data_IF_675109068606
#
_entry.id   IF_675109068606
#
_cell.length_a   1.000
_cell.length_b   1.000
_cell.length_c   1.000
_cell.angle_alpha   90.00
_cell.angle_beta   90.00
_cell.angle_gamma   90.00
#
_symmetry.space_group_name_H-M   'P 1'
#
loop_
_entity.id
_entity.type
_entity.pdbx_description
1 polymer ?
#
# COMPACT_ATOMS: atom_id res chain seq x y z
N UNK A 1 19.83 4.37 -28.21
CA UNK A 1 19.66 3.45 -27.43
C UNK A 1 20.89 3.49 -26.20
N UNK A 2 20.00 3.52 -25.20
CA UNK A 2 20.95 4.10 -24.20
C UNK A 2 21.23 2.27 -23.78
N UNK A 3 23.07 2.61 -23.57
CA UNK A 3 23.60 1.54 -23.01
C UNK A 3 23.06 1.10 -21.69
N UNK A 4 22.54 0.13 -21.19
CA UNK A 4 22.03 -0.48 -20.04
C UNK A 4 23.46 -0.59 -19.40
N UNK A 5 23.74 -0.34 -18.27
CA UNK A 5 24.79 -0.67 -17.45
C UNK A 5 24.07 -1.87 -16.76
N UNK A 6 25.39 -3.00 -16.83
CA UNK A 6 25.35 -4.61 -15.88
C UNK A 6 24.62 -4.24 -15.11
N UNK A 7 24.24 -3.17 -13.96
CA UNK A 7 24.14 -2.94 -12.55
C UNK A 7 22.57 -2.89 -13.48
N UNK A 8 21.99 -2.54 -13.98
CA UNK A 8 20.53 -1.74 -14.49
C UNK A 8 19.61 -2.98 -14.80
N UNK A 9 20.27 -3.83 -15.14
CA UNK A 9 19.47 -5.12 -15.83
C UNK A 9 18.07 -5.80 -14.92
N UNK A 10 18.30 -5.75 -13.61
CA UNK A 10 17.80 -6.03 -12.08
C UNK A 10 16.91 -5.07 -11.30
N UNK A 11 17.04 -4.32 -11.99
CA UNK A 11 16.34 -3.04 -11.30
C UNK A 11 15.02 -2.58 -11.57
N UNK A 12 14.37 -2.83 -10.55
CA UNK A 12 12.69 -2.40 -11.26
C UNK A 12 11.88 -1.50 -10.07
N UNK A 13 10.90 -0.47 -10.66
CA UNK A 13 9.75 -0.06 -9.53
C UNK A 13 8.93 -1.05 -9.38
N UNK A 14 8.32 -0.67 -8.13
CA UNK A 14 7.33 -2.01 -7.57
C UNK A 14 6.04 -1.03 -7.10
N UNK A 15 4.77 -1.30 -6.96
CA UNK A 15 3.45 -1.38 -6.90
C UNK A 15 3.00 -2.29 -6.42
N UNK A 16 2.31 -2.23 -5.06
CA UNK A 16 1.81 -3.03 -3.91
C UNK A 16 0.08 -2.38 -3.98
N UNK A 17 -0.51 -3.17 -3.93
CA UNK A 17 -2.17 -3.03 -4.07
C UNK A 17 -2.20 -3.01 -2.58
N UNK A 18 -3.61 -2.53 -2.18
CA UNK A 18 -3.93 -2.26 -1.37
C UNK A 18 -4.78 -3.62 -0.66
N UNK A 19 -4.78 -4.43 0.39
CA UNK A 19 -5.21 -5.55 0.91
C UNK A 19 -5.71 -6.11 2.37
N UNK A 20 -5.63 -5.14 3.27
CA UNK A 20 -5.53 -5.23 4.95
C UNK A 20 -4.76 -6.38 5.54
N UNK A 21 -5.54 -7.15 6.27
CA UNK A 21 -4.47 -8.70 6.07
C UNK A 21 -3.90 -9.23 5.44
N UNK A 22 -3.91 -9.16 4.14
CA UNK A 22 -3.49 -10.03 3.17
C UNK A 22 -2.29 -9.37 2.26
N UNK A 23 -1.38 -8.47 3.35
CA UNK A 23 -0.20 -7.92 3.09
C UNK A 23 0.96 -8.44 3.21
N UNK A 24 0.72 -9.71 3.98
CA UNK A 24 2.13 -10.85 4.05
C UNK A 24 1.83 -11.66 2.85
N UNK A 25 0.98 -11.90 1.86
CA UNK A 25 0.99 -11.85 0.40
C UNK A 25 2.28 -11.51 -0.15
N UNK A 26 2.12 -10.04 -0.48
CA UNK A 26 2.87 -8.99 -1.08
C UNK A 26 4.47 -9.24 -0.36
N UNK A 27 4.09 -9.55 0.87
CA UNK A 27 5.95 -9.14 1.84
C UNK A 27 6.08 -10.68 0.48
N UNK A 28 5.95 -11.82 0.66
CA UNK A 28 6.06 -13.48 0.25
C UNK A 28 6.55 -13.35 -1.77
N UNK A 29 5.16 -12.14 -2.31
CA UNK A 29 5.86 -11.89 -3.65
C UNK A 29 7.04 -11.15 -3.91
N UNK A 30 7.44 -10.15 -3.29
CA UNK A 30 8.41 -9.32 -2.98
C UNK A 30 9.78 -9.92 -2.79
N UNK A 31 9.63 -10.87 -1.78
CA UNK A 31 10.70 -11.76 -1.62
C UNK A 31 11.20 -12.72 -2.57
N UNK A 32 10.44 -13.11 -3.20
CA UNK A 32 10.47 -14.27 -4.36
C UNK A 32 10.96 -13.27 -5.53
N UNK A 33 10.87 -12.05 -5.89
CA UNK A 33 11.49 -11.48 -6.64
C UNK A 33 12.87 -10.73 -5.93
N UNK A 34 12.96 -10.62 -4.76
CA UNK A 34 14.41 -9.94 -4.52
C UNK A 34 15.69 -11.58 -4.40
N UNK A 35 14.87 -12.64 -4.06
CA UNK A 35 15.59 -14.01 -4.83
C UNK A 35 15.99 -14.18 -5.60
N UNK A 36 15.01 -13.59 -6.49
CA UNK A 36 16.10 -13.65 -8.45
C UNK A 36 16.73 -12.55 -8.26
N UNK A 37 17.38 -11.62 -7.27
CA UNK A 37 18.30 -10.86 -7.86
C UNK A 37 18.02 -9.86 -8.20
N UNK A 38 16.70 -8.97 -8.13
CA UNK A 38 15.92 -7.50 -8.41
C UNK A 38 16.54 -7.11 -7.54
N UNK A 39 16.20 -5.76 -7.50
CA UNK A 39 16.49 -4.70 -6.57
C UNK A 39 15.12 -3.52 -6.76
N UNK A 40 14.69 -3.00 -5.87
CA UNK A 40 13.63 -2.26 -5.81
C UNK A 40 14.09 -0.44 -5.81
N UNK A 41 13.93 0.03 -6.73
CA UNK A 41 14.30 1.38 -7.03
C UNK A 41 13.60 2.09 -6.34
N UNK A 42 11.99 2.03 -6.36
CA UNK A 42 10.71 3.00 -6.12
C UNK A 42 9.86 2.18 -6.00
N UNK A 43 9.03 2.05 -4.55
CA UNK A 43 8.14 1.41 -4.42
C UNK A 43 7.17 2.31 -3.88
N UNK A 44 5.78 1.76 -4.69
CA UNK A 44 4.28 2.70 -4.62
C UNK A 44 3.63 1.72 -3.96
N UNK A 45 2.69 2.45 -2.58
CA UNK A 45 1.79 1.13 -2.00
C UNK A 45 0.83 1.85 -1.68
N UNK A 46 -0.32 1.21 -1.68
CA UNK A 46 -1.58 1.48 -0.93
C UNK A 46 -1.72 0.64 0.17
N UNK A 47 -2.72 1.01 1.83
CA UNK A 47 -2.96 0.54 2.79
C UNK A 47 -1.85 -0.77 3.29
N UNK A 48 -2.56 -1.80 3.05
CA UNK A 48 -1.23 -2.72 3.35
C UNK A 48 -0.19 -2.85 2.42
N UNK A 49 -0.12 -2.81 0.83
CA UNK A 49 0.84 -2.28 0.10
C UNK A 49 2.03 -0.77 0.56
N UNK A 50 0.67 -0.21 1.44
CA UNK A 50 1.97 1.24 1.28
C UNK A 50 3.02 0.40 2.86
N UNK A 51 2.16 -0.37 4.04
CA UNK A 51 2.88 -0.83 4.96
C UNK A 51 3.89 -1.61 4.21
N UNK A 52 3.69 -2.37 3.65
CA UNK A 52 4.57 -3.28 3.59
C UNK A 52 5.78 -2.74 2.25
N UNK A 53 5.54 -1.58 1.17
CA UNK A 53 6.44 -1.13 0.84
C UNK A 53 7.39 0.20 1.55
N UNK A 54 6.83 0.46 2.91
CA UNK A 54 7.58 0.88 3.50
C UNK A 54 8.88 0.44 3.93
N UNK A 55 8.51 -0.77 4.55
CA UNK A 55 9.58 -1.78 5.39
C UNK A 55 10.07 -2.29 4.30
N UNK A 56 10.24 -2.45 3.32
CA UNK A 56 11.51 -2.86 1.87
C UNK A 56 11.96 -1.90 1.55
N UNK A 57 11.16 -0.71 1.31
CA UNK A 57 11.91 0.44 0.85
C UNK A 57 13.20 1.11 2.33
N UNK A 58 12.91 1.08 3.27
CA UNK A 58 13.56 1.21 4.77
C UNK A 58 14.80 0.27 5.06
N UNK A 59 14.24 -1.09 4.57
CA UNK A 59 15.49 -2.12 4.90
C UNK A 59 16.40 -2.08 3.63
N UNK A 60 16.12 -2.00 2.49
CA UNK A 60 16.44 -1.88 1.46
C UNK A 60 17.64 -0.34 1.41
N UNK A 61 17.20 0.51 2.12
CA UNK A 61 18.05 1.77 2.34
C UNK A 61 18.94 1.70 3.40
N UNK A 62 18.86 0.65 4.11
CA UNK A 62 19.80 0.65 5.24
C UNK A 62 20.65 -0.28 5.18
N UNK A 63 20.26 -0.74 4.01
CA UNK A 63 21.44 -2.12 3.96
C UNK A 63 21.09 -3.67 4.57
N UNK A 64 19.38 -3.46 5.55
CA UNK A 64 19.31 -4.69 5.91
C UNK A 64 18.79 -5.68 5.13
N UNK A 65 19.44 -7.48 5.47
CA UNK A 65 18.22 -7.89 4.89
C UNK A 65 16.59 -7.94 4.82
N UNK A 66 15.85 -8.19 3.70
CA UNK A 66 15.04 -7.88 3.23
C UNK A 66 14.14 -9.29 3.88
N UNK A 67 14.66 -10.74 3.97
CA UNK A 67 14.27 -11.38 4.95
C UNK A 67 13.92 -11.22 6.34
N UNK A 68 14.30 -10.49 6.99
CA UNK A 68 14.53 -10.26 8.18
C UNK A 68 12.87 -9.16 8.45
N UNK A 69 11.93 -9.26 7.26
CA UNK A 69 10.79 -8.55 7.17
C UNK A 69 9.61 -10.04 7.68
N UNK A 70 10.58 -10.92 7.01
CA UNK A 70 9.28 -12.34 7.59
C UNK A 70 9.29 -12.78 9.08
N UNK A 71 10.07 -12.51 9.91
CA UNK A 71 9.88 -12.14 11.09
C UNK A 71 9.25 -11.08 11.80
N UNK A 72 9.57 -10.30 11.11
CA UNK A 72 8.81 -8.72 11.36
C UNK A 72 7.08 -8.58 11.28
N UNK A 73 6.61 -9.25 10.49
CA UNK A 73 5.68 -9.38 9.74
C UNK A 73 4.69 -10.60 10.64
N UNK A 74 5.65 -11.83 10.90
CA UNK A 74 4.96 -12.81 12.03
C UNK A 74 5.08 -12.25 13.21
N UNK A 75 5.50 -11.51 13.63
CA UNK A 75 5.27 -10.83 15.03
C UNK A 75 4.07 -10.02 15.05
N UNK A 76 3.64 -9.63 14.18
CA UNK A 76 2.87 -8.60 13.93
C UNK A 76 1.47 -8.74 14.49
N UNK A 77 0.57 -8.58 15.68
CA UNK A 77 -0.38 -8.69 16.17
C UNK A 77 -1.67 -7.96 15.15
N UNK A 78 -1.98 -8.78 14.57
CA UNK A 78 -3.00 -8.34 13.71
C UNK A 78 -4.22 -7.40 14.38
N UNK A 79 -4.24 -8.38 15.52
CA UNK A 79 -5.74 -8.16 16.75
C UNK A 79 -5.75 -6.72 17.02
N UNK A 80 -4.75 -6.04 17.56
CA UNK A 80 -4.10 -5.18 17.94
C UNK A 80 -4.34 -3.92 17.44
N UNK A 81 -4.72 -3.88 15.75
CA UNK A 81 -5.62 -3.21 14.95
C UNK A 81 -7.19 -2.93 15.27
N UNK A 82 -7.59 -3.55 15.95
CA UNK A 82 -8.64 -3.65 16.41
C UNK A 82 -8.60 -2.98 17.67
N UNK A 83 -8.22 -1.64 17.63
CA UNK A 83 -7.85 -0.55 18.66
C UNK A 83 -9.38 -0.33 18.78
N UNK A 84 -10.14 -0.39 19.18
CA UNK A 84 -11.43 0.47 18.98
C UNK A 84 -11.45 0.74 21.01
N UNK A 85 -12.13 1.79 20.99
CA UNK A 85 -12.07 2.36 22.91
C UNK A 85 -13.29 1.62 23.26
N UNK A 86 -13.12 1.90 25.01
CA UNK A 86 -13.67 0.79 25.48
C UNK A 86 -15.26 1.13 26.05
N UNK A 87 -15.79 2.05 25.01
CA UNK A 87 -17.05 2.41 25.00
C UNK A 87 -17.86 1.57 23.76
N UNK A 88 -17.12 1.66 22.91
CA UNK A 88 -17.06 0.85 21.60
C UNK A 88 -17.21 -0.49 21.82
N UNK A 89 -16.51 -1.13 22.46
CA UNK A 89 -16.15 -2.48 22.80
C UNK A 89 -17.29 -3.19 23.75
N UNK A 90 -17.61 -2.35 25.04
CA UNK A 90 -18.92 -2.46 25.33
C UNK A 90 -20.15 -2.30 25.34
N UNK A 91 -19.94 -1.13 24.03
CA UNK A 91 -21.37 -0.80 23.91
C UNK A 91 -22.25 -1.84 22.14
N UNK A 92 -21.42 -2.69 21.81
CA UNK A 92 -21.16 -3.23 20.70
C UNK A 92 -22.07 -2.77 19.19
N UNK A 93 -22.77 -3.23 18.71
CA UNK A 93 -23.44 -2.53 17.44
C UNK A 93 -23.70 -0.92 17.61
N UNK A 94 -24.05 -0.38 18.97
CA UNK A 94 -24.80 0.77 19.18
C UNK A 94 -23.37 1.57 19.28
N UNK A 95 -22.35 1.07 20.09
CA UNK A 95 -21.32 2.05 20.48
C UNK A 95 -20.39 2.00 18.88
N UNK A 96 -20.35 1.37 17.96
CA UNK A 96 -19.71 0.89 17.11
C UNK A 96 -20.18 2.20 16.23
N UNK A 97 -21.59 2.50 15.95
CA UNK A 97 -22.49 3.37 15.24
C UNK A 97 -22.30 4.57 15.47
N UNK A 98 -22.20 4.68 17.08
CA UNK A 98 -21.98 5.98 17.52
C UNK A 98 -20.57 6.79 17.38
N UNK A 99 -19.84 5.90 17.58
CA UNK A 99 -18.24 6.36 17.25
C UNK A 99 -18.24 6.84 15.61
N UNK A 100 -18.64 5.60 14.58
CA UNK A 100 -18.45 5.83 13.39
C UNK A 100 -19.26 7.08 13.19
N UNK A 101 -19.94 7.85 13.57
CA UNK A 101 -21.23 8.92 12.94
C UNK A 101 -20.12 10.09 13.69
N UNK A 102 -19.56 10.24 15.25
CA UNK A 102 -18.64 11.23 16.16
C UNK A 102 -17.23 11.30 15.43
N UNK A 103 -16.74 10.39 15.05
CA UNK A 103 -15.25 9.85 14.54
C UNK A 103 -15.22 9.40 13.42
N UNK A 104 -15.84 8.98 12.46
CA UNK A 104 -15.64 8.69 10.79
C UNK A 104 -15.12 7.21 10.94
N UNK A 105 -14.83 6.66 12.36
CA UNK A 105 -14.45 5.25 12.33
C UNK A 105 -14.57 4.72 13.63
N UNK A 106 -14.40 3.28 13.90
CA UNK A 106 -14.65 2.62 15.39
C UNK A 106 -13.52 2.57 15.90
N UNK A 107 -12.24 2.36 15.49
CA UNK A 107 -11.35 2.07 15.61
C UNK A 107 -9.87 2.98 15.05
N UNK A 108 -9.32 3.45 16.50
CA UNK A 108 -8.29 4.41 16.28
C UNK A 108 -7.19 4.08 15.39
N UNK A 109 -6.79 3.07 15.38
CA UNK A 109 -5.30 2.81 14.21
C UNK A 109 -4.26 3.41 15.21
N UNK A 110 -4.01 3.28 16.26
CA UNK A 110 -3.01 4.19 17.09
C UNK A 110 -1.69 2.76 17.52
N UNK A 111 -2.17 1.90 17.07
CA UNK A 111 -0.82 0.35 17.05
C UNK A 111 -0.52 0.67 16.28
N UNK A 112 -0.42 0.85 14.71
CA UNK A 112 0.70 1.30 13.86
C UNK A 112 1.78 2.09 14.08
N UNK A 113 1.23 3.53 14.99
CA UNK A 113 2.50 4.55 15.95
C UNK A 113 3.13 3.57 16.84
N UNK A 114 2.56 2.46 17.42
CA UNK A 114 3.42 1.71 18.74
C UNK A 114 4.11 0.79 17.77
N UNK A 115 3.70 0.01 17.02
CA UNK A 115 4.51 -0.50 16.10
C UNK A 115 5.91 -0.30 15.19
N UNK A 116 5.39 0.52 14.03
CA UNK A 116 6.35 1.20 13.06
C UNK A 116 7.51 1.60 13.21
N UNK A 117 7.61 2.69 14.21
CA UNK A 117 8.45 3.64 14.65
C UNK A 117 9.58 2.88 15.07
N UNK A 118 9.96 2.32 16.21
CA UNK A 118 10.62 1.35 16.75
C UNK A 118 11.14 0.61 15.82
N UNK A 119 11.08 0.00 14.82
CA UNK A 119 11.58 -0.67 13.83
C UNK A 119 12.19 0.23 12.88
N UNK A 120 11.11 1.65 12.38
CA UNK A 120 12.38 2.15 11.34
C UNK A 120 13.56 3.30 12.17
N UNK A 121 13.61 3.45 13.26
CA UNK A 121 14.01 4.04 14.28
C UNK A 121 15.61 3.27 14.41
N UNK A 122 15.24 2.28 14.44
CA UNK A 122 16.13 0.98 14.19
C UNK A 122 17.86 0.88 13.32
N UNK A 123 16.93 0.56 12.62
CA UNK A 123 17.61 1.31 11.01
C UNK A 123 17.80 2.67 10.47
N UNK A 124 17.56 3.71 11.43
CA UNK A 124 17.54 5.05 11.17
C UNK A 124 16.73 5.25 9.81
N UNK A 125 15.97 5.32 9.19
CA UNK A 125 15.07 5.46 7.90
C UNK A 125 13.66 5.89 8.65
N UNK A 126 13.17 7.34 9.03
CA UNK A 126 12.42 7.53 9.46
C UNK A 126 11.19 8.28 9.13
N UNK A 127 12.21 9.37 8.09
CA UNK A 127 11.57 10.22 7.35
C UNK A 127 11.39 10.04 5.82
N UNK A 128 10.45 11.01 4.97
CA UNK A 128 11.01 10.77 3.41
C UNK A 128 12.44 10.97 3.07
N UNK A 129 13.00 11.73 3.80
CA UNK A 129 13.79 12.24 3.61
C UNK A 129 15.25 11.49 3.81
N UNK A 130 15.20 10.36 4.28
CA UNK A 130 16.07 9.19 4.34
C UNK A 130 15.98 8.49 3.69
N UNK A 131 14.87 8.58 2.47
CA UNK A 131 14.58 7.44 1.15
C UNK A 131 14.61 8.43 0.05
N UNK A 132 15.07 9.19 -0.08
CA UNK A 132 16.05 10.39 -1.06
C UNK A 132 16.62 9.24 -2.07
N UNK A 133 16.32 9.04 -3.50
CA UNK A 133 16.96 8.91 -4.56
C UNK A 133 18.21 9.91 -4.83
N UNK A 134 19.73 9.50 -4.89
CA UNK A 134 20.44 10.08 -6.02
C UNK A 134 20.62 9.34 -7.02
N UNK A 135 19.86 9.48 -8.08
CA UNK A 135 20.19 9.26 -9.35
C UNK A 135 19.94 9.71 -10.28
N UNK A 136 21.06 10.63 -10.80
CA UNK A 136 21.11 11.70 -12.17
C UNK A 136 20.51 10.95 -13.46
N UNK A 137 20.91 10.05 -13.70
CA UNK A 137 21.03 8.99 -14.93
C UNK A 137 19.30 8.74 -14.96
N UNK A 138 18.36 8.65 -13.73
CA UNK A 138 16.78 8.66 -13.72
C UNK A 138 16.05 9.40 -14.65
N UNK A 139 16.92 10.66 -14.55
CA UNK A 139 16.11 11.74 -15.03
C UNK A 139 14.44 12.10 -14.64
N UNK A 140 14.66 11.91 -13.34
CA UNK A 140 13.33 12.12 -12.01
C UNK A 140 13.33 13.72 -11.83
N UNK A 141 12.15 13.95 -11.91
CA UNK A 141 11.42 15.15 -11.39
C UNK A 141 12.35 15.44 -10.02
N UNK A 142 12.34 16.55 -9.34
CA UNK A 142 12.59 16.70 -8.21
C UNK A 142 12.32 16.00 -6.94
N UNK A 143 10.75 16.34 -7.11
CA UNK A 143 9.82 15.80 -6.46
C UNK A 143 9.41 14.80 -6.65
N UNK A 144 10.14 13.98 -7.58
CA UNK A 144 10.01 11.95 -7.37
C UNK A 144 11.22 11.53 -7.14
N UNK A 145 12.17 12.05 -6.86
CA UNK A 145 13.61 11.91 -5.93
C UNK A 145 13.15 10.96 -4.74
N UNK A 146 12.19 9.96 -4.45
CA UNK A 146 11.79 9.38 -3.41
C UNK A 146 11.75 7.85 -3.98
N UNK A 147 12.53 6.75 -2.86
CA UNK A 147 12.20 5.21 -3.09
C UNK A 147 10.89 5.02 -2.64
N UNK A 148 10.33 5.75 -1.86
CA UNK A 148 8.73 5.22 -1.48
C UNK A 148 7.80 6.12 -1.82
N UNK A 149 6.81 5.96 -2.46
CA UNK A 149 4.87 6.73 -2.44
C UNK A 149 4.12 6.29 -1.84
N UNK A 150 3.59 6.85 -1.28
CA UNK A 150 2.21 6.50 -0.59
C UNK A 150 1.18 6.83 -0.37
N UNK A 151 -0.33 6.38 -1.05
CA UNK A 151 -1.20 6.50 -1.75
C UNK A 151 -2.25 7.07 -0.46
N UNK A 152 -2.45 7.90 -0.44
CA UNK A 152 -3.86 8.32 0.55
C UNK A 152 -5.06 9.12 -0.28
N UNK A 153 -6.11 9.11 0.31
CA UNK A 153 -7.38 9.81 -0.14
C UNK A 153 -8.08 11.34 0.47
N UNK A 154 -8.03 12.12 -0.15
CA UNK A 154 -7.95 13.53 0.11
C UNK A 154 -9.54 13.61 0.09
N UNK A 155 -10.61 13.82 1.02
CA UNK A 155 -11.64 13.96 1.10
C UNK A 155 -12.07 15.65 1.06
N UNK A 156 -11.45 16.38 1.26
CA UNK A 156 -11.60 17.81 1.46
C UNK A 156 -11.57 18.53 0.10
N UNK A 157 -10.36 17.60 -0.59
CA UNK A 157 -10.19 18.24 -1.87
C UNK A 157 -10.91 17.33 -2.83
N UNK A 158 -10.87 16.35 -2.64
CA UNK A 158 -11.71 14.98 -3.45
C UNK A 158 -10.38 14.25 -4.60
N UNK A 159 -9.21 14.75 -3.81
CA UNK A 159 -8.19 13.89 -5.05
C UNK A 159 -7.61 12.88 -3.95
N UNK A 160 -6.44 12.01 -5.09
CA UNK A 160 -5.61 11.35 -4.89
C UNK A 160 -4.51 11.74 -4.19
N UNK A 161 -3.69 11.59 -3.22
CA UNK A 161 -2.41 11.96 -3.04
C UNK A 161 -1.66 11.15 -2.90
N UNK A 162 -0.45 11.08 -3.43
CA UNK A 162 0.78 10.31 -3.18
C UNK A 162 1.98 11.03 -2.57
N UNK A 163 2.30 10.58 -2.05
CA UNK A 163 2.93 11.25 -0.57
C UNK A 163 5.01 10.22 -0.61
N UNK A 164 5.60 10.91 -1.18
CA UNK A 164 5.66 12.79 -0.59
C UNK A 164 5.45 13.73 -1.50
N UNK A 165 5.07 13.31 -2.57
CA UNK A 165 5.42 13.88 -3.91
C UNK A 165 3.84 15.54 -3.87
N UNK A 166 3.10 15.41 -3.34
CA UNK A 166 2.12 16.08 -3.04
C UNK A 166 1.89 16.72 -1.39
N UNK A 167 3.18 16.76 -0.59
CA UNK A 167 3.32 17.66 0.40
C UNK A 167 3.29 18.98 0.09
N UNK A 168 4.20 19.24 -0.84
CA UNK A 168 4.05 20.71 -1.38
C UNK A 168 2.95 21.56 -1.77
N UNK A 169 1.88 20.86 -1.54
CA UNK A 169 -0.04 21.35 -2.17
C UNK A 169 -0.66 21.64 -1.06
N UNK A 170 0.17 21.21 0.14
CA UNK A 170 -0.66 21.38 1.81
C UNK A 170 0.52 21.87 2.40
N UNK A 171 1.49 22.57 1.78
CA UNK A 171 2.68 23.71 2.43
C UNK A 171 3.65 22.85 3.38
N UNK A 172 3.78 21.63 3.05
CA UNK A 172 4.54 20.89 4.00
C UNK A 172 5.54 20.75 3.13
N UNK A 173 7.17 20.84 4.10
CA UNK A 173 8.43 19.86 3.20
C UNK A 173 8.10 18.51 3.37
N UNK A 174 8.65 17.96 2.36
CA UNK A 174 8.28 16.53 1.80
C UNK A 174 9.65 15.51 2.91
N UNK A 175 10.88 15.98 3.20
CA UNK A 175 11.74 15.27 3.48
C UNK A 175 11.57 15.46 5.01
N UNK A 176 11.11 16.37 5.51
CA UNK A 176 10.38 16.25 7.14
C UNK A 176 9.52 15.30 7.74
N UNK A 177 8.63 15.14 6.37
CA UNK A 177 7.48 14.19 7.02
C UNK A 177 7.83 12.83 7.25
N UNK A 178 7.59 12.26 8.23
CA UNK A 178 7.58 10.71 8.81
C UNK A 178 6.74 10.34 7.94
N UNK A 179 7.38 8.73 7.80
CA UNK A 179 6.87 7.75 6.82
C UNK A 179 5.34 7.07 7.35
N UNK A 180 5.62 6.64 8.68
CA UNK A 180 4.73 6.10 9.96
C UNK A 180 3.60 7.44 9.63
N UNK A 181 3.25 8.40 9.62
CA UNK A 181 2.44 9.17 9.58
C UNK A 181 1.35 8.77 8.00
N UNK A 182 2.23 8.63 7.10
CA UNK A 182 2.11 8.56 5.50
C UNK A 182 0.92 7.38 5.14
N UNK A 183 2.29 6.43 5.71
CA UNK A 183 1.59 5.31 5.95
C UNK A 183 -0.04 4.73 6.93
N UNK A 184 0.08 5.35 7.74
CA UNK A 184 -1.15 5.73 9.17
C UNK A 184 -2.56 5.85 8.40
N UNK A 185 -2.20 7.43 7.07
CA UNK A 185 -2.94 8.01 6.53
C UNK A 185 -3.68 7.19 5.51
N UNK A 186 -2.68 5.92 4.90
CA UNK A 186 -2.80 5.35 4.04
C UNK A 186 -3.79 4.14 4.54
N UNK A 187 -3.72 3.39 5.15
CA UNK A 187 -4.58 2.44 5.88
C UNK A 187 -5.47 2.77 6.68
N UNK A 188 -6.06 4.33 6.62
CA UNK A 188 -7.29 4.28 7.34
C UNK A 188 -8.31 4.48 6.15
N UNK A 189 -8.69 3.01 6.72
CA UNK A 189 -10.01 2.39 5.58
C UNK A 189 -11.31 3.35 6.61
N UNK A 190 -12.36 3.89 5.45
CA UNK A 190 -13.60 4.75 5.60
C UNK A 190 -13.91 4.00 6.69
N UNK A 191 -14.71 4.35 8.01
CA UNK A 191 -15.71 3.82 8.73
C UNK A 191 -15.39 2.87 9.44
N UNK A 192 -14.38 1.91 9.68
CA UNK A 192 -13.09 1.47 10.00
C UNK A 192 -12.31 1.66 10.70
N UNK A 193 -11.29 2.40 10.03
CA UNK A 193 -10.75 3.80 11.06
C UNK A 193 -10.80 5.00 10.84
N UNK A 194 -10.30 5.53 12.33
CA UNK A 194 -10.42 7.02 11.91
C UNK A 194 -9.72 8.00 10.75
N UNK A 195 -10.08 8.87 9.84
CA UNK A 195 -9.25 9.41 9.70
C UNK A 195 -8.54 10.39 10.14
N UNK A 196 -7.26 10.55 9.28
CA UNK A 196 -6.01 11.32 9.73
C UNK A 196 -6.84 12.79 9.22
N UNK A 197 -6.73 13.86 10.05
CA UNK A 197 -6.70 15.23 9.71
C UNK A 197 -5.38 15.79 10.03
N UNK A 198 -4.85 16.20 8.76
CA UNK A 198 -3.63 16.79 8.29
C UNK A 198 -3.95 18.43 8.77
N UNK A 199 -2.74 19.37 9.34
CA UNK A 199 -3.52 20.78 10.04
C UNK A 199 -2.18 21.37 8.26
N UNK A 200 -2.69 22.37 7.47
CA UNK A 200 -2.21 22.86 6.73
C UNK A 200 -1.96 23.79 7.18
N UNK A 201 -0.66 24.60 7.27
CA UNK A 201 -0.22 25.80 7.73
C UNK A 201 -0.87 27.01 7.32
N UNK A 202 -1.33 26.57 6.48
CA UNK A 202 -1.73 28.19 5.53
C UNK A 202 -3.60 28.25 5.16
N UNK A 203 -4.38 27.12 5.69
CA UNK A 203 -5.58 26.29 5.35
C UNK A 203 -6.56 25.88 6.06
N UNK A 204 -6.11 25.61 7.55
CA UNK A 204 -6.98 24.94 8.48
C UNK A 204 -6.29 23.40 8.67
N UNK A 205 -7.66 22.25 8.45
CA UNK A 205 -7.27 20.77 8.32
C UNK A 205 -7.94 20.41 7.13
N UNK A 206 -7.22 19.44 6.50
CA UNK A 206 -7.88 18.51 5.73
C UNK A 206 -8.19 17.03 6.31
N UNK A 207 -8.97 16.14 5.38
CA UNK A 207 -9.61 15.12 6.11
C UNK A 207 -8.95 13.87 5.25
N UNK A 208 -8.04 13.26 5.34
CA UNK A 208 -7.35 12.08 5.12
C UNK A 208 -7.84 10.39 5.06
N UNK A 209 -8.00 9.81 4.19
CA UNK A 209 -8.58 8.16 4.53
C UNK A 209 -7.65 7.74 3.34
N UNK A 210 -7.94 5.75 3.34
CA UNK A 210 -7.05 5.04 2.89
C UNK A 210 -7.13 5.40 1.05
N UNK A 211 -5.96 5.62 0.69
CA UNK A 211 -5.74 5.57 -0.80
C UNK A 211 -6.88 4.54 -1.30
N UNK A 212 -6.88 3.32 -0.94
CA UNK A 212 -7.86 2.41 -1.53
C UNK A 212 -9.13 3.18 -2.13
N UNK A 213 -9.88 3.81 -1.79
CA UNK A 213 -10.99 5.13 -2.12
C UNK A 213 -10.79 5.31 -3.32
N UNK A 214 -9.66 6.05 -3.78
CA UNK A 214 -9.62 6.09 -5.26
C UNK A 214 -8.99 5.60 -5.71
N UNK A 215 -7.64 4.85 -5.14
CA UNK A 215 -6.88 3.93 -6.51
C UNK A 215 -6.23 3.57 -5.27
N UNK A 216 -6.67 1.60 -5.49
CA UNK A 216 -6.24 0.58 -4.38
C UNK A 216 -4.98 -0.18 -5.45
N UNK A 217 -4.58 0.19 -6.47
CA UNK A 217 -4.11 -0.59 -7.16
C UNK A 217 -3.22 0.55 -8.36
N UNK A 218 -2.42 1.69 -7.92
CA UNK A 218 -1.72 2.51 -9.04
C UNK A 218 -0.79 2.44 -9.77
N UNK A 219 -1.09 1.09 -10.69
CA UNK A 219 0.49 0.82 -11.35
C UNK A 219 0.97 1.83 -12.15
N UNK A 220 0.75 2.54 -12.54
CA UNK A 220 0.97 3.57 -13.96
C UNK A 220 1.20 4.97 -13.26
N UNK A 221 1.58 4.86 -11.76
CA UNK A 221 2.76 5.78 -11.05
C UNK A 221 3.73 6.36 -11.67
N UNK A 222 4.68 5.15 -11.66
CA UNK A 222 5.86 5.45 -12.19
C UNK A 222 5.82 6.23 -13.78
N UNK A 223 4.68 5.87 -14.24
CA UNK A 223 4.59 5.35 -15.88
C UNK A 223 5.08 6.93 -16.80
N UNK A 224 5.80 7.19 -17.13
CA UNK A 224 6.51 8.18 -18.13
C UNK A 224 5.39 8.82 -19.04
N UNK A 225 5.18 10.41 -19.01
CA UNK A 225 3.97 10.56 -19.61
C UNK A 225 4.93 11.70 -20.64
N UNK A 226 6.00 11.80 -20.91
CA UNK A 226 6.87 12.50 -21.71
C UNK A 226 7.58 11.66 -23.12
N UNK A 227 7.09 10.53 -23.37
CA UNK A 227 7.87 9.87 -24.55
C UNK A 227 8.96 9.18 -24.30
N UNK A 228 9.59 9.35 -22.91
CA UNK A 228 10.80 8.90 -22.72
C UNK A 228 10.86 7.71 -22.06
N UNK A 229 11.41 6.52 -22.61
CA UNK A 229 11.42 4.95 -22.08
C UNK A 229 11.87 5.44 -20.46
N UNK A 230 11.43 4.62 -19.57
CA UNK A 230 11.25 4.44 -18.21
C UNK A 230 12.71 3.60 -18.45
N UNK A 231 13.79 4.10 -17.26
CA UNK A 231 15.11 3.63 -17.15
C UNK A 231 14.85 1.99 -16.44
N UNK A 232 13.89 1.90 -15.69
CA UNK A 232 13.62 0.89 -14.94
C UNK A 232 11.86 0.55 -15.36
N UNK A 233 11.97 -0.94 -15.14
CA UNK A 233 10.24 -1.89 -15.92
C UNK A 233 9.66 -1.27 -14.31
N UNK A 234 8.57 -1.31 -14.56
CA UNK A 234 7.67 -1.23 -13.07
C UNK A 234 6.52 -2.37 -13.44
N UNK A 235 6.82 -3.09 -12.14
CA UNK A 235 5.65 -4.46 -11.95
C UNK A 235 5.08 -4.27 -10.53
N UNK A 236 3.97 -4.74 -10.68
CA UNK A 236 2.87 -4.86 -9.94
C UNK A 236 2.72 -6.22 -9.04
N UNK A 237 2.23 -5.67 -7.94
CA UNK A 237 1.83 -7.48 -6.34
C UNK A 237 0.30 -6.73 -6.47
N UNK A 238 -0.34 -7.78 -6.95
CA UNK A 238 -2.04 -7.59 -6.92
C UNK A 238 -2.51 -8.78 -6.31
N UNK A 239 -3.45 -8.33 -5.02
CA UNK A 239 -4.13 -9.23 -4.17
C UNK A 239 -5.29 -10.12 -4.75
N UNK A 240 -5.79 -10.27 -5.88
CA UNK A 240 -6.72 -10.56 -6.59
C UNK A 240 -6.37 -11.26 -7.60
N UNK A 241 -6.48 -12.73 -7.90
CA UNK A 241 -6.75 -13.05 -8.72
C UNK A 241 -7.85 -13.43 -9.95
N UNK A 242 -8.56 -13.37 -9.50
CA UNK A 242 -10.44 -13.64 -9.90
C UNK A 242 -11.29 -12.72 -10.77
N UNK A 243 -11.74 -13.03 -12.14
CA UNK A 243 -13.09 -12.26 -12.27
C UNK A 243 -14.02 -12.73 -11.04
N UNK A 244 -14.95 -11.36 -11.31
CA UNK A 244 -15.92 -11.43 -10.37
C UNK A 244 -16.90 -12.94 -10.31
N UNK A 245 -16.98 -13.00 -9.07
CA UNK A 245 -17.93 -13.96 -9.09
C UNK A 245 -19.53 -12.81 -8.89
N UNK A 246 -20.43 -13.07 -9.83
CA UNK A 246 -21.45 -12.10 -9.79
C UNK A 246 -22.33 -12.24 -8.67
N UNK A 247 -22.21 -11.70 -7.94
CA UNK A 247 -23.32 -11.68 -6.97
C UNK A 247 -24.73 -10.61 -7.03
N UNK A 248 -25.53 -11.53 -8.26
CA UNK A 248 -26.92 -10.45 -8.31
C UNK A 248 -27.89 -10.36 -6.64
N UNK A 249 -27.47 -9.46 -6.30
CA UNK A 249 -27.87 -9.66 -4.67
C UNK A 249 -28.66 -8.00 -5.03
N UNK A 250 -29.74 -7.43 -5.08
CA UNK A 250 -29.99 -5.68 -5.28
C UNK A 250 -30.06 -5.60 -3.51
N UNK A 251 -29.36 -4.54 -3.07
CA UNK A 251 -29.45 -4.11 -1.94
C UNK A 251 -30.27 -2.83 -2.02
N UNK A 252 -31.47 -2.98 -0.46
CA UNK A 252 -32.48 -2.87 -0.48
C UNK A 252 -32.76 -1.52 0.50
N UNK A 253 -31.55 -1.39 1.59
CA UNK A 253 -31.66 -0.40 2.18
C UNK A 253 -30.62 0.71 2.39
N UNK A 254 -30.46 1.55 2.95
CA UNK A 254 -29.83 3.05 2.44
C UNK A 254 -28.25 2.14 3.11
N UNK A 255 -28.21 1.74 4.54
CA UNK A 255 -26.83 1.13 4.78
C UNK A 255 -26.56 0.19 3.87
N UNK A 256 -27.35 -0.67 3.42
CA UNK A 256 -26.33 -1.67 2.30
C UNK A 256 -25.88 -1.00 1.17
N UNK A 257 -27.12 -0.21 0.88
CA UNK A 257 -26.00 1.10 -0.62
C UNK A 257 -25.23 1.27 0.06
N UNK A 258 -24.88 2.10 1.04
CA UNK A 258 -23.72 2.94 1.41
C UNK A 258 -22.49 1.83 1.73
N UNK A 259 -22.71 1.06 2.42
CA UNK A 259 -21.54 -0.30 2.85
C UNK A 259 -21.07 -0.43 1.41
N UNK A 260 -22.14 -1.02 -0.02
CA UNK A 260 -21.71 -1.38 -1.21
C UNK A 260 -20.96 -0.86 -1.49
N UNK A 261 -21.42 0.91 -1.54
CA UNK A 261 -20.57 1.82 -2.64
C UNK A 261 -19.32 1.95 -2.33
N UNK A 262 -18.94 1.80 -0.67
CA UNK A 262 -17.96 1.72 -0.10
C UNK A 262 -16.69 0.75 -1.02
N UNK A 263 -17.63 -0.83 -0.49
CA UNK A 263 -16.62 -2.06 -0.79
C UNK A 263 -16.65 -1.61 -2.68
N UNK A 264 -17.58 -1.12 -3.28
CA UNK A 264 -17.43 -0.95 -4.44
C UNK A 264 -15.63 0.10 -4.56
N UNK A 265 -15.81 0.93 -3.60
CA UNK A 265 -14.83 2.18 -4.14
C UNK A 265 -13.43 1.58 -4.05
N UNK A 266 -13.34 0.36 -3.13
CA UNK A 266 -12.22 -0.09 -1.96
C UNK A 266 -11.74 -0.93 -2.97
N UNK A 267 -12.82 -2.11 -3.61
CA UNK A 267 -12.70 -2.86 -5.20
C UNK A 267 -11.94 -2.71 -5.96
N UNK A 268 -11.60 -3.14 -6.58
CA UNK A 268 -10.91 -2.96 -8.58
C UNK A 268 -12.29 -2.66 -9.09
N UNK A 269 -12.57 -1.34 -9.11
CA UNK A 269 -13.87 -0.77 -10.13
C UNK A 269 -13.52 -0.29 -11.15
N UNK A 270 -11.95 -0.25 -11.39
CA UNK A 270 -11.00 0.21 -12.44
C UNK A 270 -10.31 -0.99 -13.37
N UNK A 271 -10.89 -2.01 -13.88
CA UNK A 271 -10.77 -3.51 -14.10
C UNK A 271 -10.52 -3.10 -16.03
N UNK A 272 -11.35 -2.01 -16.17
CA UNK A 272 -11.20 -1.92 -17.74
C UNK A 272 -9.65 -1.58 -18.23
N UNK A 273 -9.12 -1.18 -16.67
CA UNK A 273 -7.73 -1.02 -16.99
C UNK A 273 -6.93 -2.00 -17.05
N UNK A 274 -7.15 -2.87 -15.81
CA UNK A 274 -6.36 -3.82 -15.67
C UNK A 274 -6.41 -5.00 -16.68
N UNK A 275 -7.27 -4.72 -18.01
CA UNK A 275 -7.39 -5.68 -19.05
C UNK A 275 -6.31 -4.99 -20.11
N UNK A 276 -5.71 -4.27 -19.85
CA UNK A 276 -4.75 -3.82 -21.04
C UNK A 276 -3.47 -4.79 -20.47
N UNK A 277 -3.11 -5.37 -21.36
CA UNK A 277 -1.93 -6.06 -21.87
C UNK A 277 -0.85 -5.62 -21.46
N UNK A 278 -0.60 -4.32 -21.57
CA UNK A 278 0.50 -3.49 -20.63
C UNK A 278 0.60 -3.72 -19.25
N UNK A 279 -0.62 -3.59 -18.23
CA UNK A 279 -1.04 -3.51 -17.14
C UNK A 279 -0.71 -5.22 -16.67
N UNK A 280 -1.37 -6.70 -17.36
CA UNK A 280 -1.40 -7.60 -17.29
C UNK A 280 0.08 -8.22 -17.35
N UNK A 281 0.60 -7.55 -18.19
CA UNK A 281 2.60 -8.58 -18.69
C UNK A 281 3.39 -7.68 -17.54
N UNK A 282 2.89 -6.62 -16.46
CA UNK A 282 4.20 -6.59 -15.41
C UNK A 282 3.24 -6.91 -14.69
N UNK A 283 2.45 -7.47 -14.17
CA UNK A 283 1.70 -7.73 -12.46
C UNK A 283 1.72 -9.31 -12.55
N UNK A 284 1.93 -9.70 -11.12
CA UNK A 284 2.07 -10.89 -10.08
C UNK A 284 0.42 -10.57 -9.60
N UNK A 285 -0.12 -11.50 -9.86
CA UNK A 285 -1.72 -11.82 -9.57
C UNK A 285 -1.33 -12.98 -8.70
N UNK A 286 -1.43 -12.45 -7.26
CA UNK A 286 -1.37 -13.42 -5.90
C UNK A 286 -3.50 -13.58 -5.73
N UNK A 287 -3.40 -15.03 -5.75
CA UNK A 287 -4.64 -15.42 -5.48
C UNK A 287 -4.64 -15.59 -3.85
N UNK A 288 -5.73 -14.71 -3.38
CA UNK A 288 -6.23 -14.55 -1.46
C UNK A 288 -7.81 -14.60 -1.48
N UNK A 289 -8.36 -15.65 -2.48
CA UNK A 289 -9.70 -15.83 -2.11
C UNK A 289 -9.89 -16.40 -0.95
N UNK A 290 -11.00 -16.45 -0.63
CA UNK A 290 -11.69 -16.76 0.88
C UNK A 290 -10.84 -16.32 2.48
N UNK A 291 -10.17 -14.90 2.00
CA UNK A 291 -9.66 -14.32 3.24
C UNK A 291 -10.14 -12.92 3.16
N UNK A 292 -11.52 -12.59 3.89
CA UNK A 292 -11.53 -11.04 3.83
C UNK A 292 -10.34 -9.83 4.24
N UNK A 293 -10.23 -8.88 3.87
CA UNK A 293 -9.86 -7.66 4.06
C UNK A 293 -9.12 -7.37 5.56
N UNK A 294 -10.39 -7.48 6.14
CA UNK A 294 -10.69 -7.31 7.48
C UNK A 294 -10.43 -8.44 8.42
N UNK A 295 -9.79 -9.56 8.14
CA UNK A 295 -10.00 -11.25 9.06
C UNK A 295 -9.08 -10.70 9.54
N UNK A 296 -8.71 -9.89 11.07
CA UNK A 296 -7.35 -9.65 12.09
C UNK A 296 -7.35 -10.83 12.94
N UNK A 297 -8.06 -11.47 12.65
CA UNK A 297 -7.96 -12.74 13.17
C UNK A 297 -7.26 -13.98 13.13
N UNK A 298 -6.32 -13.68 11.75
CA UNK A 298 -6.04 -14.75 10.48
C UNK A 298 -5.41 -15.81 11.45
N UNK A 299 -5.35 -16.94 11.41
CA UNK A 299 -4.35 -18.17 12.24
C UNK A 299 -2.99 -18.11 11.72
N UNK A 300 -1.90 -18.60 12.01
CA UNK A 300 -0.90 -19.09 11.70
C UNK A 300 -0.55 -19.43 10.50
N UNK A 301 -1.59 -20.59 10.62
CA UNK A 301 -1.04 -21.45 9.09
C UNK A 301 -2.03 -20.62 7.66
N UNK A 302 -2.86 -20.05 7.83
CA UNK A 302 -3.32 -18.92 6.76
C UNK A 302 -2.45 -17.63 6.72
N UNK A 303 -2.09 -17.21 7.40
CA UNK A 303 -0.91 -16.80 7.23
C UNK A 303 0.39 -17.13 6.57
N UNK A 304 1.03 -18.50 7.19
CA UNK A 304 1.60 -19.26 5.72
C UNK A 304 1.50 -19.04 5.16
N UNK A 305 0.28 -19.88 4.38
CA UNK A 305 -0.07 -20.14 3.14
C UNK A 305 -0.56 -18.53 2.23
N UNK A 306 -0.66 -17.68 2.70
CA UNK A 306 -0.88 -16.26 1.87
C UNK A 306 0.29 -16.03 1.16
N UNK A 307 1.31 -15.93 2.58
CA UNK A 307 2.67 -15.64 2.15
C UNK A 307 3.37 -16.51 0.89
N UNK A 308 3.31 -17.99 1.08
CA UNK A 308 3.83 -19.03 0.36
C UNK A 308 3.15 -18.83 -1.35
N UNK A 309 1.68 -18.34 -1.23
CA UNK A 309 0.94 -18.06 -2.36
C UNK A 309 1.64 -16.46 -3.15
N UNK A 310 1.73 -16.24 -2.50
CA UNK A 310 2.94 -14.47 -2.67
C UNK A 310 3.84 -14.96 -3.61
N UNK A 311 4.88 -15.77 -2.97
CA UNK A 311 6.13 -16.37 -3.38
C UNK A 311 5.77 -17.05 -4.64
N UNK A 312 4.84 -18.25 -4.62
CA UNK A 312 4.53 -18.78 -5.99
C UNK A 312 3.81 -18.19 -7.06
N UNK A 313 3.69 -17.09 -6.91
CA UNK A 313 3.00 -16.00 -8.05
C UNK A 313 3.65 -15.60 -8.17
N UNK A 314 4.82 -14.76 -7.98
CA UNK A 314 5.76 -14.09 -8.05
C UNK A 314 6.98 -15.24 -8.60
N UNK A 315 7.34 -16.18 -8.46
CA UNK A 315 7.57 -17.46 -9.27
C UNK A 315 7.37 -17.31 -10.84
N UNK A 316 6.04 -17.75 -10.61
CA UNK A 316 5.40 -17.91 -12.01
C UNK A 316 5.83 -16.89 -12.78
N UNK A 317 5.36 -15.86 -12.23
CA UNK A 317 5.51 -14.29 -13.47
C UNK A 317 6.71 -14.37 -13.96
N UNK A 318 8.06 -14.44 -12.76
CA UNK A 318 9.38 -14.45 -13.41
C UNK A 318 9.82 -15.55 -14.64
N UNK A 319 9.37 -16.35 -14.42
CA UNK A 319 9.52 -17.53 -15.50
C UNK A 319 8.67 -16.97 -16.54
N UNK A 320 7.81 -16.07 -17.05
CA UNK A 320 7.15 -15.80 -18.30
C UNK A 320 7.80 -14.37 -18.53
N UNK A 321 8.30 -13.70 -17.53
CA UNK A 321 8.32 -12.67 -17.83
C UNK A 321 10.65 -12.27 -18.40
N UNK A 322 10.70 -13.30 -18.02
CA UNK A 322 12.72 -13.42 -18.18
C UNK A 322 12.53 -14.48 -19.40
N UNK A 323 12.88 -14.23 -20.89
CA UNK A 323 13.46 -15.07 -21.89
C UNK A 323 14.44 -15.57 -21.31
N UNK A 324 14.37 -17.39 -21.61
CA UNK A 324 15.22 -18.00 -21.44
C UNK A 324 16.25 -18.07 -22.30
#
# INVERSE_FOLDING_TARGET
MVATMPDDAKRVDLVLEGGGVKGIALLGAVLAIHDAGYTFQRIAGTSAGAVVGALVAAYQRAGEDLHGLEDVMNALDYRRFEDAPWYVRHGGLIGEAVDVVLHGGARTGDYLYEWMPPLLERIGVTTFGDLRLNDPLASLKPYQQYSLVVHTSDLSRRVLVRLPWDYPQYDLEPDSQRIVDAVRASMSIPFYFRPVHLRVPRGGAVTWVDGALLSNFPITVFDRTDGVAPRWQTWGVKLSAEPLVEHNKPYRTGLGIAASVLRTLTSDWNRYHLEDEGVTRRTVYVDTSGVPVTAFELAPDARRQLYERGREAASRFLRVCLPR
#
